data_IF_275120580944
#
_entry.id   IF_275120580944
#
_cell.length_a   1.000
_cell.length_b   1.000
_cell.length_c   1.000
_cell.angle_alpha   90.00
_cell.angle_beta   90.00
_cell.angle_gamma   90.00
#
_symmetry.space_group_name_H-M   'P 1'
#
loop_
_entity.id
_entity.type
_entity.pdbx_description
1 polymer ?
#
# COMPACT_ATOMS: atom_id res chain seq x y z
N UNK A 1 1.33 -11.78 -13.16
CA UNK A 1 1.75 -11.01 -14.15
C UNK A 1 2.38 -9.71 -13.38
N UNK A 2 3.53 -9.81 -13.56
CA UNK A 2 4.34 -8.42 -13.13
C UNK A 2 4.07 -7.22 -13.36
N UNK A 3 3.98 -6.25 -12.72
CA UNK A 3 4.08 -4.76 -13.22
C UNK A 3 5.10 -3.64 -12.74
N UNK A 4 5.97 -3.47 -13.95
CA UNK A 4 7.15 -2.48 -13.41
C UNK A 4 7.16 -1.16 -13.63
N UNK A 5 7.01 -0.38 -12.40
CA UNK A 5 6.83 0.90 -12.10
C UNK A 5 8.10 1.43 -12.24
N UNK A 6 8.48 2.67 -13.31
CA UNK A 6 9.72 3.44 -13.33
C UNK A 6 9.52 4.50 -12.81
N UNK A 7 10.52 4.82 -11.90
CA UNK A 7 10.42 6.99 -11.92
C UNK A 7 11.75 7.64 -12.35
N UNK A 8 11.42 8.43 -13.00
CA UNK A 8 12.51 9.37 -13.65
C UNK A 8 13.35 9.47 -12.58
N UNK A 9 14.72 9.95 -12.67
CA UNK A 9 15.57 10.48 -11.71
C UNK A 9 15.47 12.19 -11.61
N UNK A 10 14.84 12.41 -12.82
CA UNK A 10 14.32 14.09 -12.61
C UNK A 10 13.53 14.12 -11.48
N UNK A 11 12.27 13.41 -10.98
CA UNK A 11 10.84 13.26 -10.39
C UNK A 11 11.64 12.84 -8.73
N UNK A 12 12.49 12.07 -8.87
CA UNK A 12 12.96 11.90 -7.25
C UNK A 12 13.91 12.87 -6.89
N UNK A 13 14.72 13.43 -7.76
CA UNK A 13 15.43 15.07 -7.26
C UNK A 13 14.69 16.10 -6.80
N UNK A 14 13.17 15.97 -7.47
CA UNK A 14 12.26 17.28 -7.13
C UNK A 14 11.72 16.96 -5.96
N UNK A 15 11.63 15.40 -5.43
CA UNK A 15 11.08 14.67 -3.81
C UNK A 15 11.70 15.20 -2.98
N UNK A 16 11.19 15.68 -1.83
CA UNK A 16 11.87 15.65 -0.45
C UNK A 16 11.98 14.66 0.03
N UNK A 17 12.79 13.69 -0.68
CA UNK A 17 12.68 12.48 0.33
C UNK A 17 13.98 12.18 -0.08
N UNK A 18 14.87 11.26 0.70
CA UNK A 18 16.01 10.68 0.34
C UNK A 18 16.40 9.64 -0.31
N UNK A 19 16.72 9.29 -1.68
CA UNK A 19 16.82 8.49 -2.30
C UNK A 19 17.32 7.24 -2.09
N UNK A 20 17.58 6.77 -0.79
CA UNK A 20 18.45 5.69 -0.52
C UNK A 20 16.58 4.96 0.31
N UNK A 21 15.88 5.76 0.71
CA UNK A 21 14.56 5.63 1.18
C UNK A 21 12.89 5.52 0.27
N UNK A 22 14.17 6.72 -0.97
CA UNK A 22 12.61 7.12 -1.89
C UNK A 22 11.54 5.90 -2.37
N UNK A 23 12.18 4.61 -2.59
CA UNK A 23 11.46 3.52 -3.28
C UNK A 23 11.01 2.48 -2.22
N UNK A 24 10.74 2.61 -0.83
CA UNK A 24 10.23 2.19 0.32
C UNK A 24 9.41 3.54 0.74
N UNK A 25 9.29 4.62 0.68
CA UNK A 25 8.14 5.40 0.83
C UNK A 25 6.97 5.80 0.22
N UNK A 26 7.61 5.87 -1.36
CA UNK A 26 6.69 5.60 -2.57
C UNK A 26 5.59 3.96 -2.76
N UNK A 27 6.59 3.21 -2.17
CA UNK A 27 5.61 2.30 -2.31
C UNK A 27 4.50 2.06 -1.12
N UNK A 28 4.83 2.73 0.04
CA UNK A 28 4.10 2.96 0.96
C UNK A 28 3.04 3.52 0.84
N UNK A 29 3.43 5.00 -0.05
CA UNK A 29 2.16 6.09 -0.12
C UNK A 29 1.13 4.91 -1.40
N UNK A 30 1.86 4.43 -2.17
CA UNK A 30 0.95 3.75 -3.41
C UNK A 30 -0.15 2.61 -2.28
N UNK A 31 0.27 2.14 -1.41
CA UNK A 31 -0.17 1.05 -0.81
C UNK A 31 -1.34 1.67 0.12
N UNK A 32 -0.98 3.06 0.48
CA UNK A 32 -2.14 3.82 1.32
C UNK A 32 -3.52 4.35 0.11
N UNK A 33 -2.49 4.73 -0.68
CA UNK A 33 -3.68 5.63 -2.22
C UNK A 33 -4.32 4.22 -3.14
N UNK A 34 -3.82 2.64 -3.04
CA UNK A 34 -4.85 1.95 -2.87
C UNK A 34 -5.78 1.34 -2.50
N UNK A 35 -5.64 1.25 -0.83
CA UNK A 35 -6.55 1.10 0.12
C UNK A 35 -7.77 2.31 -0.23
N UNK A 36 -7.43 3.63 0.39
CA UNK A 36 -8.54 4.41 0.24
C UNK A 36 -9.15 4.35 -0.99
N UNK A 37 -8.79 4.20 -2.17
CA UNK A 37 -9.42 4.19 -3.31
C UNK A 37 -10.28 2.79 -3.51
N UNK A 38 -10.57 1.60 -2.49
CA UNK A 38 -11.10 0.58 -2.43
C UNK A 38 -10.59 -0.29 -3.82
N UNK A 39 -9.40 -0.42 -3.82
CA UNK A 39 -8.61 -1.09 -5.50
C UNK A 39 -7.92 -2.09 -4.52
N UNK A 40 -7.87 -2.53 -3.21
CA UNK A 40 -6.91 -3.30 -2.74
C UNK A 40 -7.54 -3.07 -0.96
N UNK A 41 -7.27 -4.37 -0.71
CA UNK A 41 -7.30 -4.98 0.52
C UNK A 41 -6.59 -4.85 1.92
N UNK A 42 -6.61 -4.44 3.19
CA UNK A 42 -5.56 -3.98 3.60
C UNK A 42 -4.41 -4.99 3.85
N UNK A 43 -4.95 -6.37 3.35
CA UNK A 43 -3.78 -7.50 3.52
C UNK A 43 -2.57 -7.15 2.32
N UNK A 44 -3.63 -6.89 1.07
CA UNK A 44 -2.87 -6.93 -0.25
C UNK A 44 -2.05 -5.32 -0.13
N UNK A 45 -2.27 -4.03 0.46
CA UNK A 45 -2.01 -2.89 0.23
C UNK A 45 -0.73 -2.93 1.62
N UNK A 46 -0.96 -3.73 2.41
CA UNK A 46 0.65 -3.75 3.65
C UNK A 46 1.38 -4.87 3.06
N UNK A 47 1.03 -5.80 2.17
CA UNK A 47 2.32 -6.83 1.41
C UNK A 47 2.92 -6.05 0.77
N UNK A 48 1.61 -5.27 -0.15
CA UNK A 48 3.26 -3.75 -1.45
C UNK A 48 3.69 -3.27 -0.37
N UNK A 49 3.53 -2.36 0.80
CA UNK A 49 4.38 -1.42 1.54
C UNK A 49 4.90 -1.78 2.42
N UNK A 50 4.89 -3.37 2.17
CA UNK A 50 6.26 -4.46 3.34
C UNK A 50 6.08 -4.20 4.69
N UNK A 51 4.90 -3.41 5.69
CA UNK A 51 4.83 -3.24 7.00
C UNK A 51 4.01 -3.86 7.79
N UNK A 52 3.78 -3.80 9.09
CA UNK A 52 3.16 -4.83 10.08
C UNK A 52 1.65 -3.78 10.07
N UNK A 53 0.97 -5.00 10.45
CA UNK A 53 -0.37 -4.27 10.33
C UNK A 53 -0.87 -3.20 11.69
N UNK A 54 0.29 -3.04 12.64
CA UNK A 54 0.30 -1.98 13.46
C UNK A 54 0.48 -0.75 12.76
N UNK A 55 1.56 -0.92 12.28
CA UNK A 55 2.24 0.07 11.54
C UNK A 55 1.18 0.84 10.21
N UNK A 56 0.43 -0.11 9.31
CA UNK A 56 -0.48 -0.09 8.84
C UNK A 56 -1.61 0.80 9.15
N UNK A 57 -2.28 0.30 10.17
CA UNK A 57 -3.55 1.44 11.22
C UNK A 57 -2.91 2.50 11.71
N UNK A 58 -1.36 2.52 12.20
CA UNK A 58 -0.92 4.09 12.70
C UNK A 58 -1.08 4.62 10.91
N UNK A 59 -0.40 4.34 10.01
CA UNK A 59 0.01 5.09 8.82
C UNK A 59 -1.49 5.56 8.06
N UNK A 60 -2.81 4.65 8.56
CA UNK A 60 -3.88 5.10 8.31
C UNK A 60 -4.62 6.14 9.21
N UNK A 61 -4.40 6.48 10.26
CA UNK A 61 -4.76 7.63 10.92
C UNK A 61 -4.17 8.67 11.06
N UNK A 62 -2.34 8.89 10.68
CA UNK A 62 -2.00 9.99 10.09
C UNK A 62 -2.13 10.47 9.19
N UNK A 63 -3.15 9.79 7.96
CA UNK A 63 -3.16 10.06 6.69
C UNK A 63 -4.79 10.48 6.53
N UNK A 64 -5.38 10.21 7.89
CA UNK A 64 -6.97 10.12 7.92
C UNK A 64 -7.84 9.81 7.25
N UNK A 65 -7.72 8.27 6.84
CA UNK A 65 -8.00 7.31 6.11
C UNK A 65 -8.77 6.37 6.95
N UNK A 66 -10.07 6.83 6.28
CA UNK A 66 -11.43 6.01 7.21
C UNK A 66 -11.03 4.78 6.86
N UNK A 67 -11.16 3.78 8.25
CA UNK A 67 -10.54 2.52 7.93
C UNK A 67 -12.34 1.48 7.66
N UNK A 68 -11.86 1.22 6.32
CA UNK A 68 -13.20 0.16 5.91
C UNK A 68 -13.32 -0.93 6.63
N UNK A 69 -14.34 -1.18 8.08
CA UNK A 69 -14.65 -2.29 8.59
C UNK A 69 -15.24 -2.93 7.70
N UNK A 70 -15.18 -3.50 6.20
CA UNK A 70 -16.32 -3.84 5.67
C UNK A 70 -16.15 -5.15 4.80
N UNK A 71 -17.22 -6.35 4.48
CA UNK A 71 -17.36 -7.58 4.73
C UNK A 71 -16.24 -7.82 3.15
N UNK A 72 -16.26 -6.98 2.32
CA UNK A 72 -15.22 -7.01 1.35
C UNK A 72 -13.86 -7.26 1.64
N UNK A 73 -13.13 -6.78 3.01
CA UNK A 73 -11.82 -6.93 3.61
C UNK A 73 -11.57 -8.62 3.20
N UNK A 74 -12.99 -9.24 4.36
CA UNK A 74 -13.25 -10.67 4.51
C UNK A 74 -13.12 -11.50 3.18
N UNK A 75 -13.96 -11.13 2.26
CA UNK A 75 -14.28 -11.74 0.88
C UNK A 75 -12.60 -11.72 0.42
N UNK A 76 -12.07 -10.42 0.44
CA UNK A 76 -10.91 -10.47 -0.51
C UNK A 76 -9.94 -10.99 0.50
N UNK A 77 -10.25 -11.43 1.36
CA UNK A 77 -8.87 -12.45 1.98
C UNK A 77 -9.45 -13.55 2.25
N UNK A 78 -10.40 -14.35 1.51
CA UNK A 78 -10.51 -15.48 1.52
C UNK A 78 -10.40 -15.83 -0.42
N UNK A 79 -10.70 -14.42 -1.17
CA UNK A 79 -10.04 -14.92 -2.57
C UNK A 79 -8.79 -14.92 -2.63
N UNK A 80 -7.73 -14.28 -1.95
CA UNK A 80 -6.26 -14.35 -1.90
C UNK A 80 -5.80 -15.41 -1.26
N UNK A 81 -6.84 -15.67 0.36
CA UNK A 81 -6.12 -17.27 0.30
C UNK A 81 -6.33 -18.58 -0.47
N UNK A 82 -7.27 -18.60 -1.74
CA UNK A 82 -8.01 -19.42 -2.26
C UNK A 82 -6.67 -19.65 -3.86
N UNK A 83 -6.55 -18.05 -3.91
CA UNK A 83 -5.38 -18.26 -5.45
C UNK A 83 -4.26 -18.35 -4.89
N UNK A 84 -3.85 -18.91 -3.49
CA UNK A 84 -2.17 -18.95 -3.37
C UNK A 84 -2.45 -20.73 -3.21
N UNK A 85 -3.43 -21.20 -3.33
CA UNK A 85 -3.70 -22.84 -3.41
C UNK A 85 -3.39 -23.55 -4.61
#
# INVERSE_FOLDING_TARGET
>A
MAVILTIPDEILETLKIPKKRAEKELKKELAFLLYEKELASMGTARRLAGITKWEFIEGLAERKIKRHYDIKELEEDIQYAKSCQ
#
